data_IF_800025756070
#
_entry.id   IF_800025756070
#
_cell.length_a   1.000
_cell.length_b   1.000
_cell.length_c   1.000
_cell.angle_alpha   90.00
_cell.angle_beta   90.00
_cell.angle_gamma   90.00
#
_symmetry.space_group_name_H-M   'P 1'
#
loop_
_entity.id
_entity.type
_entity.pdbx_description
1 polymer ?
#
# COMPACT_ATOMS: atom_id res chain seq x y z
N UNK A 1 27.90 -41.07 -18.11
CA UNK A 1 29.36 -40.30 -18.27
C UNK A 1 29.81 -40.71 -19.46
N UNK A 2 29.73 -38.93 -19.99
CA UNK A 2 29.89 -39.17 -21.97
C UNK A 2 30.86 -37.52 -21.63
N UNK A 3 31.77 -37.87 -22.31
CA UNK A 3 32.77 -36.78 -22.25
C UNK A 3 32.82 -35.85 -23.46
N UNK A 4 32.25 -34.41 -23.83
CA UNK A 4 32.61 -33.77 -24.54
C UNK A 4 33.37 -32.66 -24.93
N UNK A 5 34.91 -32.79 -24.87
CA UNK A 5 35.32 -31.57 -25.37
C UNK A 5 35.64 -29.92 -25.49
N UNK A 6 36.33 -29.82 -24.82
CA UNK A 6 37.00 -28.49 -24.88
C UNK A 6 37.02 -27.98 -26.69
N UNK A 7 36.56 -26.62 -26.46
CA UNK A 7 37.37 -25.59 -27.83
C UNK A 7 38.00 -24.40 -27.42
N UNK A 8 39.27 -24.70 -27.09
CA UNK A 8 39.92 -23.26 -27.09
C UNK A 8 40.65 -23.03 -28.39
N UNK A 9 40.03 -21.45 -28.23
CA UNK A 9 39.95 -20.50 -29.90
C UNK A 9 41.62 -18.96 -29.45
N UNK A 10 42.19 -19.52 -30.00
CA UNK A 10 42.91 -18.15 -30.03
C UNK A 10 42.42 -16.62 -30.06
N UNK A 11 43.13 -15.84 -29.19
CA UNK A 11 43.71 -14.56 -29.33
C UNK A 11 43.10 -13.81 -30.99
N UNK A 12 42.98 -12.38 -31.15
CA UNK A 12 43.31 -11.42 -31.49
C UNK A 12 43.36 -10.02 -31.08
N UNK A 13 44.74 -9.49 -30.61
CA UNK A 13 44.83 -8.44 -30.57
C UNK A 13 44.92 -7.54 -32.02
N UNK A 14 44.30 -6.38 -31.94
CA UNK A 14 44.46 -4.94 -32.46
C UNK A 14 44.48 -4.09 -32.06
N UNK A 15 45.51 -3.41 -31.51
CA UNK A 15 45.72 -2.04 -31.13
C UNK A 15 45.59 -0.87 -32.57
N UNK A 16 45.69 0.13 -32.94
CA UNK A 16 45.90 0.97 -33.37
C UNK A 16 44.32 1.44 -34.42
N UNK A 17 44.57 3.05 -34.61
CA UNK A 17 44.78 4.47 -34.11
C UNK A 17 43.69 5.86 -34.45
N UNK A 18 43.47 6.85 -33.99
CA UNK A 18 43.89 7.68 -34.44
C UNK A 18 41.91 8.24 -35.17
N UNK A 19 41.64 9.43 -34.04
CA UNK A 19 41.43 10.89 -34.14
C UNK A 19 40.10 11.40 -34.87
N UNK A 20 39.62 11.65 -33.69
CA UNK A 20 39.27 13.23 -34.09
C UNK A 20 37.77 13.38 -34.36
N UNK A 21 36.72 13.52 -33.66
CA UNK A 21 35.61 14.12 -33.85
C UNK A 21 35.50 14.44 -32.39
N UNK A 22 35.71 16.21 -32.45
CA UNK A 22 34.87 16.71 -31.07
C UNK A 22 33.54 17.42 -31.49
N UNK A 23 32.63 16.55 -31.88
CA UNK A 23 31.36 16.91 -31.86
C UNK A 23 30.50 17.22 -30.74
N UNK A 24 30.19 17.90 -29.79
CA UNK A 24 29.16 18.14 -28.82
C UNK A 24 27.92 17.53 -29.04
N UNK A 25 27.59 16.59 -28.62
CA UNK A 25 26.64 15.44 -28.85
C UNK A 25 26.35 15.81 -27.32
N UNK A 26 25.51 17.32 -27.04
CA UNK A 26 24.79 17.02 -25.70
C UNK A 26 23.88 15.55 -25.91
N UNK A 27 24.02 14.80 -25.40
CA UNK A 27 22.86 13.66 -24.70
C UNK A 27 22.13 14.47 -23.73
N UNK A 28 21.26 14.99 -24.34
CA UNK A 28 20.18 15.45 -23.37
C UNK A 28 19.38 14.02 -23.17
N UNK A 29 19.98 13.78 -21.81
CA UNK A 29 19.42 12.68 -20.84
C UNK A 29 18.04 12.65 -20.80
N UNK A 30 17.22 12.85 -21.55
CA UNK A 30 15.83 12.51 -21.01
C UNK A 30 15.80 11.72 -19.92
N UNK A 31 15.79 12.63 -18.81
CA UNK A 31 15.36 12.98 -17.40
C UNK A 31 13.74 12.65 -17.86
N UNK A 32 13.32 11.36 -17.88
CA UNK A 32 12.03 11.20 -17.81
C UNK A 32 11.28 11.46 -16.48
N UNK A 33 10.59 12.31 -16.44
CA UNK A 33 10.25 13.34 -15.36
C UNK A 33 9.75 11.90 -14.73
N UNK A 34 10.49 11.77 -13.44
CA UNK A 34 9.88 11.20 -12.24
C UNK A 34 8.84 11.30 -11.92
N UNK A 35 7.35 10.77 -11.94
CA UNK A 35 6.00 10.80 -11.20
C UNK A 35 6.36 11.89 -9.82
N UNK A 36 6.17 13.17 -9.85
CA UNK A 36 6.03 13.91 -8.26
C UNK A 36 5.38 13.21 -7.35
N UNK A 37 5.84 13.24 -6.10
CA UNK A 37 5.45 12.16 -5.12
C UNK A 37 4.13 12.68 -4.76
N UNK A 38 3.28 14.05 -5.39
CA UNK A 38 2.15 14.25 -5.33
C UNK A 38 1.22 13.47 -6.14
N UNK A 39 1.66 12.93 -7.25
CA UNK A 39 0.69 12.75 -8.31
C UNK A 39 0.57 10.79 -7.31
N UNK A 40 0.99 10.75 -6.70
CA UNK A 40 1.42 8.93 -6.34
C UNK A 40 0.04 9.16 -5.11
N UNK A 41 -0.27 10.04 -4.39
CA UNK A 41 -0.88 10.53 -3.53
C UNK A 41 -2.83 11.22 -4.10
N UNK A 42 -2.68 11.83 -5.72
CA UNK A 42 -3.33 12.00 -6.21
C UNK A 42 -4.89 11.02 -6.49
N UNK A 43 -6.05 11.35 -6.22
CA UNK A 43 -6.93 10.28 -6.47
C UNK A 43 -7.08 9.37 -5.19
N UNK A 44 -6.66 8.78 -4.14
CA UNK A 44 -6.04 7.92 -3.51
C UNK A 44 -7.42 8.29 -2.41
N UNK A 45 -8.25 7.23 -1.83
CA UNK A 45 -9.88 7.19 -1.34
C UNK A 45 -9.17 6.87 -0.30
N UNK A 46 -9.27 7.44 1.07
CA UNK A 46 -9.08 7.52 2.64
C UNK A 46 -10.18 6.59 3.70
N UNK A 47 -9.53 5.60 3.93
CA UNK A 47 -10.77 5.13 4.80
C UNK A 47 -10.11 4.87 6.10
N UNK A 48 -11.19 4.22 7.42
CA UNK A 48 -10.57 3.71 8.46
C UNK A 48 -9.43 4.93 9.43
N UNK A 49 -9.39 6.05 9.01
CA UNK A 49 -8.81 7.18 9.62
C UNK A 49 -7.31 6.51 9.15
N UNK A 50 -6.84 6.09 8.01
CA UNK A 50 -5.42 6.12 7.31
C UNK A 50 -5.06 7.57 6.51
N UNK A 51 -3.97 8.02 6.77
CA UNK A 51 -3.48 9.61 6.51
C UNK A 51 -2.44 9.30 5.04
N UNK A 52 -2.42 10.48 4.44
CA UNK A 52 -1.64 10.65 3.74
C UNK A 52 0.21 10.50 3.73
N UNK A 53 0.55 10.92 4.86
CA UNK A 53 1.73 10.47 5.67
C UNK A 53 1.77 8.61 5.93
N UNK A 54 0.91 8.44 6.09
CA UNK A 54 1.16 6.99 6.51
C UNK A 54 1.06 6.08 5.01
N UNK A 55 0.45 6.65 3.96
CA UNK A 55 0.74 6.21 2.62
C UNK A 55 1.79 6.51 2.01
N UNK A 56 2.69 7.70 2.32
CA UNK A 56 3.87 8.59 1.73
C UNK A 56 4.99 6.95 2.59
N UNK A 57 4.54 7.25 3.67
CA UNK A 57 6.02 6.10 4.13
C UNK A 57 5.71 4.56 3.58
N UNK A 58 4.70 3.90 3.52
CA UNK A 58 4.85 2.88 2.26
C UNK A 58 4.96 2.55 1.00
N UNK A 59 4.29 4.61 0.29
CA UNK A 59 5.09 4.10 -1.19
C UNK A 59 6.58 4.08 -1.12
N UNK A 60 7.18 4.77 0.10
CA UNK A 60 8.90 4.89 -0.01
C UNK A 60 9.49 3.54 0.13
N UNK A 61 8.94 2.55 0.48
CA UNK A 61 9.81 1.28 0.45
C UNK A 61 9.27 0.36 -0.24
N UNK A 62 10.10 -0.28 -1.15
CA UNK A 62 9.72 -1.54 -1.94
C UNK A 62 9.16 -2.76 -1.46
N UNK A 63 7.56 -3.07 -1.70
CA UNK A 63 7.37 -4.30 -1.39
C UNK A 63 7.89 -5.71 -1.25
N UNK A 64 8.08 -6.35 -0.26
CA UNK A 64 8.58 -7.40 0.25
C UNK A 64 7.64 -8.93 -0.13
N UNK A 65 8.06 -10.11 -1.11
CA UNK A 65 7.35 -10.85 -1.17
C UNK A 65 7.47 -12.07 0.01
N UNK A 66 6.86 -11.86 0.86
CA UNK A 66 6.58 -12.44 2.47
C UNK A 66 5.18 -12.91 2.64
N UNK A 67 4.61 -14.41 1.89
CA UNK A 67 3.59 -14.32 1.65
C UNK A 67 2.31 -14.75 3.09
N UNK A 68 3.14 -15.52 3.86
CA UNK A 68 2.61 -15.25 5.73
C UNK A 68 2.50 -14.04 6.33
N UNK A 69 2.85 -12.88 5.46
CA UNK A 69 2.39 -11.44 6.10
C UNK A 69 1.69 -11.06 5.06
N UNK A 70 1.20 -11.71 4.13
CA UNK A 70 0.47 -10.82 2.98
C UNK A 70 -1.04 -10.70 3.14
N UNK A 71 -1.23 -9.78 2.85
CA UNK A 71 -3.15 -9.81 2.35
C UNK A 71 -3.74 -11.09 1.48
N UNK A 72 -4.95 -11.76 2.02
CA UNK A 72 -5.33 -12.43 1.09
C UNK A 72 -6.68 -11.79 0.67
N UNK A 73 -7.00 -12.01 -0.55
CA UNK A 73 -8.40 -11.56 -0.89
C UNK A 73 -9.57 -12.54 -0.55
N UNK A 74 -10.67 -12.16 -0.03
CA UNK A 74 -11.54 -13.35 0.05
C UNK A 74 -12.73 -12.97 -1.03
N UNK A 75 -13.01 -11.51 -1.18
CA UNK A 75 -13.94 -11.21 -1.73
C UNK A 75 -13.43 -9.51 -2.63
N UNK A 76 -13.84 -9.82 -4.17
CA UNK A 76 -13.80 -10.87 -4.64
C UNK A 76 -13.10 -12.64 -5.20
N UNK A 77 -13.30 -13.38 -4.70
CA UNK A 77 -12.53 -14.38 -5.46
C UNK A 77 -12.03 -14.11 -6.57
N UNK A 78 -10.84 -15.02 -7.09
CA UNK A 78 -10.03 -14.72 -8.56
C UNK A 78 -10.95 -15.78 -9.44
N UNK A 79 -11.28 -14.80 -10.60
CA UNK A 79 -12.28 -15.37 -11.56
C UNK A 79 -13.50 -14.97 -11.41
N UNK A 80 -14.01 -14.19 -10.34
CA UNK A 80 -15.14 -14.06 -9.99
C UNK A 80 -15.74 -13.05 -10.90
N UNK A 81 -17.00 -12.82 -10.97
CA UNK A 81 -18.03 -11.81 -11.27
C UNK A 81 -18.70 -11.50 -10.60
N UNK A 82 -18.55 -10.00 -10.72
CA UNK A 82 -19.25 -9.09 -9.45
C UNK A 82 -20.73 -8.65 -10.45
N UNK A 83 -21.98 -8.81 -10.05
CA UNK A 83 -23.04 -7.72 -10.11
C UNK A 83 -22.71 -6.27 -10.56
N UNK A 84 -22.90 -5.65 -11.50
CA UNK A 84 -23.26 -4.31 -11.46
C UNK A 84 -23.88 -3.44 -11.03
N UNK A 85 -25.12 -3.93 -10.41
CA UNK A 85 -26.48 -3.63 -9.89
C UNK A 85 -26.20 -2.92 -8.39
N UNK A 86 -25.17 -3.64 -7.72
CA UNK A 86 -25.07 -3.21 -6.11
C UNK A 86 -23.30 -3.58 -6.01
N UNK A 87 -22.84 -2.34 -5.51
CA UNK A 87 -21.36 -2.73 -4.94
C UNK A 87 -20.81 -3.78 -4.27
N UNK A 88 -20.67 -4.60 -4.07
CA UNK A 88 -20.20 -6.00 -3.09
C UNK A 88 -19.41 -5.08 -1.81
N UNK A 89 -19.42 -5.84 -0.67
CA UNK A 89 -18.39 -5.68 0.36
C UNK A 89 -16.91 -6.47 -0.11
N UNK A 90 -16.06 -5.66 -0.26
CA UNK A 90 -14.38 -5.96 -0.66
C UNK A 90 -13.84 -6.39 0.74
N UNK A 91 -13.20 -7.84 0.72
CA UNK A 91 -13.30 -8.58 1.81
C UNK A 91 -11.86 -8.91 2.07
N UNK A 92 -10.54 -9.18 2.64
CA UNK A 92 -9.72 -9.61 2.73
C UNK A 92 -9.18 -10.09 4.73
N UNK A 93 -8.08 -10.66 4.33
CA UNK A 93 -7.50 -11.04 5.86
C UNK A 93 -6.24 -11.23 6.01
N UNK A 94 -5.26 -10.75 6.63
CA UNK A 94 -4.03 -11.14 6.47
C UNK A 94 -3.79 -12.67 6.99
N UNK A 95 -3.08 -13.64 6.18
CA UNK A 95 -2.33 -14.30 6.36
C UNK A 95 -1.88 -14.66 7.98
N UNK A 96 -2.53 -15.11 8.76
CA UNK A 96 -2.00 -15.17 10.10
C UNK A 96 -0.10 -16.55 9.81
N UNK A 97 0.84 -15.63 9.91
CA UNK A 97 2.06 -16.18 10.48
C UNK A 97 2.11 -17.55 11.25
N UNK A 98 1.09 -18.15 11.86
CA UNK A 98 0.57 -19.14 12.47
C UNK A 98 -0.13 -20.05 12.18
N UNK A 99 -1.00 -19.77 10.75
CA UNK A 99 -1.34 -20.95 9.53
C UNK A 99 -2.23 -21.32 10.52
N UNK A 100 -3.84 -21.02 10.96
CA UNK A 100 -4.81 -21.91 11.24
C UNK A 100 -4.58 -22.72 12.82
N UNK A 101 -3.66 -21.92 13.55
CA UNK A 101 -3.70 -22.71 15.02
C UNK A 101 -5.00 -21.45 15.49
N UNK A 102 -5.97 -21.84 15.29
CA UNK A 102 -7.14 -21.55 16.13
C UNK A 102 -6.72 -21.95 17.73
N UNK A 103 -6.30 -21.02 18.29
CA UNK A 103 -5.76 -21.37 19.74
C UNK A 103 -7.54 -21.63 19.73
N UNK A 104 -7.47 -23.15 20.76
CA UNK A 104 -8.42 -24.06 21.15
C UNK A 104 -9.64 -23.38 21.93
N UNK A 105 -10.55 -23.28 21.44
CA UNK A 105 -11.91 -22.25 21.84
C UNK A 105 -11.45 -21.54 23.19
N UNK A 106 -11.01 -20.47 23.70
CA UNK A 106 -10.48 -19.75 25.06
C UNK A 106 -11.93 -19.38 25.36
N UNK A 107 -12.79 -20.40 25.70
CA UNK A 107 -13.92 -19.37 26.64
C UNK A 107 -13.58 -18.74 27.45
N UNK A 108 -13.85 -17.06 27.29
CA UNK A 108 -13.03 -16.52 28.46
C UNK A 108 -14.13 -17.05 29.79
N UNK A 109 -12.93 -17.14 30.93
CA UNK A 109 -13.17 -17.81 32.11
C UNK A 109 -14.48 -16.71 32.69
N UNK A 110 -15.67 -17.02 32.31
CA UNK A 110 -16.97 -16.21 33.68
C UNK A 110 -16.54 -15.54 34.69
N UNK A 111 -16.59 -14.30 34.21
CA UNK A 111 -16.29 -13.47 35.52
C UNK A 111 -15.18 -12.86 36.09
N UNK A 112 -13.94 -12.75 36.00
CA UNK A 112 -13.09 -12.63 36.82
C UNK A 112 -12.84 -10.46 36.67
N UNK A 113 -13.06 -9.58 37.35
CA UNK A 113 -13.53 -8.57 37.68
C UNK A 113 -12.33 -8.02 37.11
N UNK A 114 -12.46 -7.02 36.28
CA UNK A 114 -11.34 -6.80 35.70
C UNK A 114 -10.88 -4.99 36.65
N UNK A 115 -10.21 -4.88 37.08
CA UNK A 115 -10.14 -4.19 38.11
C UNK A 115 -9.80 -2.51 36.98
N UNK A 116 -11.11 -1.86 37.41
CA UNK A 116 -10.81 -0.66 36.35
C UNK A 116 -9.39 0.29 37.02
N UNK A 117 -8.42 0.90 35.91
CA UNK A 117 -7.52 1.57 36.34
C UNK A 117 -8.24 3.04 36.13
N UNK A 118 -8.54 3.71 37.22
CA UNK A 118 -9.00 4.68 37.93
C UNK A 118 -7.88 5.54 37.72
N UNK A 119 -7.95 5.91 36.20
CA UNK A 119 -6.58 6.94 35.83
C UNK A 119 -7.71 8.52 35.95
N UNK A 120 -7.31 8.62 36.64
CA UNK A 120 -8.13 9.75 37.30
C UNK A 120 -7.62 11.23 36.09
N UNK A 121 -8.15 11.47 35.92
CA UNK A 121 -8.40 12.77 35.14
C UNK A 121 -7.41 14.06 36.02
N UNK A 122 -6.63 14.11 35.66
CA UNK A 122 -5.56 15.52 36.29
C UNK A 122 -6.08 16.75 36.18
N UNK A 123 -6.46 17.50 36.85
CA UNK A 123 -7.53 19.28 36.59
C UNK A 123 -6.08 20.11 36.09
N UNK A 124 -4.83 19.49 36.17
CA UNK A 124 -3.55 20.80 36.04
C UNK A 124 -3.88 21.30 34.74
N UNK A 125 -4.35 20.70 33.62
CA UNK A 125 -4.44 20.75 32.19
C UNK A 125 -5.19 21.96 31.86
N UNK A 126 -5.64 22.98 32.93
CA UNK A 126 -6.90 23.86 32.20
C UNK A 126 -6.06 25.16 33.09
N UNK A 127 -4.84 25.04 33.25
CA UNK A 127 -4.27 26.69 34.03
C UNK A 127 -3.42 27.48 33.17
N UNK A 128 -3.40 27.11 31.83
CA UNK A 128 -2.29 27.15 30.73
C UNK A 128 -2.30 27.85 29.13
N UNK A 129 -4.27 27.82 29.20
CA UNK A 129 -4.85 28.10 28.18
C UNK A 129 -4.45 29.65 27.50
N UNK A 130 -4.22 30.42 28.07
CA UNK A 130 -4.13 31.78 27.55
C UNK A 130 -3.11 32.74 27.29
N UNK A 131 -1.66 31.75 27.08
CA UNK A 131 -0.45 32.39 26.85
C UNK A 131 0.35 32.16 25.27
N UNK A 132 -0.82 31.22 24.48
CA UNK A 132 -0.74 30.86 23.30
C UNK A 132 -0.99 32.02 22.17
N UNK A 133 -2.18 32.84 22.15
CA UNK A 133 -2.40 33.68 21.52
C UNK A 133 -1.51 34.81 20.59
N UNK A 134 -0.63 34.66 21.00
CA UNK A 134 0.41 35.98 20.80
C UNK A 134 1.79 35.78 19.76
N UNK A 135 2.09 34.42 19.16
CA UNK A 135 2.72 34.43 18.36
C UNK A 135 2.09 34.03 16.90
N UNK A 136 1.58 35.06 16.40
CA UNK A 136 1.51 35.58 14.70
C UNK A 136 0.48 34.24 13.83
N UNK A 137 0.25 35.08 12.78
CA UNK A 137 -0.62 33.66 11.99
C UNK A 137 0.65 32.41 11.42
N UNK A 138 0.27 31.61 12.20
CA UNK A 138 0.15 30.74 12.10
C UNK A 138 0.08 30.32 10.08
N UNK A 139 1.42 29.92 9.38
CA UNK A 139 1.24 29.21 8.43
C UNK A 139 1.17 27.93 8.17
N UNK A 140 -0.39 28.10 7.73
CA UNK A 140 -0.77 26.61 7.03
C UNK A 140 -0.34 25.31 8.33
N UNK A 141 -1.01 24.99 8.89
CA UNK A 141 -1.33 24.02 9.88
C UNK A 141 -1.68 23.09 8.64
N UNK A 142 -1.06 22.39 7.83
CA UNK A 142 -1.53 21.04 7.43
C UNK A 142 -2.24 19.57 8.29
N UNK A 143 -3.46 19.63 8.57
CA UNK A 143 -4.01 19.40 9.47
C UNK A 143 -3.58 18.19 9.49
N UNK A 144 -2.38 17.32 9.42
CA UNK A 144 -2.09 16.15 9.95
C UNK A 144 -3.15 15.42 10.53
N UNK A 145 -3.88 14.35 10.24
CA UNK A 145 -4.77 13.23 11.02
C UNK A 145 -3.86 12.87 12.29
N UNK A 146 -5.17 12.38 13.01
CA UNK A 146 -4.48 11.35 14.24
C UNK A 146 -3.54 10.49 13.31
N UNK A 147 -2.10 10.18 14.13
CA UNK A 147 -1.38 8.88 13.31
C UNK A 147 -1.79 7.70 13.54
N UNK A 148 -1.93 7.22 12.20
CA UNK A 148 -1.97 5.88 11.89
C UNK A 148 -0.68 5.16 12.76
N UNK A 149 -1.77 3.93 13.73
CA UNK A 149 -1.27 3.01 14.42
C UNK A 149 -1.87 1.69 14.77
N UNK A 150 -1.30 0.61 13.79
CA UNK A 150 -1.86 -0.20 13.38
C UNK A 150 -1.32 -0.57 11.92
N UNK A 151 -2.37 -1.74 11.67
CA UNK A 151 -2.43 -1.85 10.30
C UNK A 151 -3.10 -1.00 9.23
N UNK A 152 -2.34 -0.73 8.14
CA UNK A 152 -2.78 0.08 6.83
C UNK A 152 -2.87 -1.22 5.69
N UNK A 153 -3.67 -0.84 4.86
CA UNK A 153 -4.20 -1.69 3.41
C UNK A 153 -4.11 -0.44 2.41
N UNK A 154 -3.03 -1.10 1.40
CA UNK A 154 -3.42 -0.25 0.20
C UNK A 154 -3.71 -1.25 -0.88
N UNK A 155 -5.53 -0.58 -1.41
CA UNK A 155 -5.91 -1.49 -2.52
C UNK A 155 -5.70 -0.82 -3.74
N UNK A 156 -5.07 -1.37 -4.80
CA UNK A 156 -4.59 -1.13 -5.92
C UNK A 156 -5.73 -1.91 -6.88
N UNK A 157 -6.69 -1.44 -8.03
CA UNK A 157 -7.26 -1.65 -8.61
C UNK A 157 -7.01 -1.11 -9.75
N UNK A 158 -6.24 -2.12 -11.07
CA UNK A 158 -6.09 -1.76 -12.51
C UNK A 158 -7.06 -2.53 -13.27
N UNK A 159 -6.67 -1.97 -14.82
CA UNK A 159 -7.84 -2.17 -15.49
C UNK A 159 -7.19 -3.42 -16.13
N UNK A 160 -6.83 -4.14 -17.47
CA UNK A 160 -6.46 -5.31 -18.20
C UNK A 160 -6.11 -4.18 -19.57
N UNK A 161 -6.25 -3.01 -19.77
CA UNK A 161 -5.85 -2.10 -21.16
C UNK A 161 -4.71 -1.47 -20.23
N UNK A 162 -3.33 -1.69 -20.65
CA UNK A 162 -2.13 -1.62 -19.89
C UNK A 162 -1.68 -1.17 -18.79
N UNK A 163 -2.64 -2.47 -17.87
CA UNK A 163 -2.17 -2.19 -16.58
C UNK A 163 -3.08 -1.11 -15.73
N UNK A 164 -3.49 -0.13 -16.49
CA UNK A 164 -3.75 1.09 -15.94
C UNK A 164 -4.36 1.17 -14.47
N UNK A 165 -3.60 1.58 -13.34
CA UNK A 165 -4.55 2.09 -12.14
C UNK A 165 -6.24 2.78 -12.36
N UNK A 166 -6.81 1.79 -12.26
CA UNK A 166 -8.55 2.68 -12.44
C UNK A 166 -8.81 3.79 -10.73
N UNK A 167 -8.41 2.82 -9.67
CA UNK A 167 -8.51 3.17 -8.37
C UNK A 167 -7.75 2.76 -7.39
N UNK A 168 -7.42 3.72 -5.88
CA UNK A 168 -6.11 3.46 -5.52
C UNK A 168 -7.60 3.78 -4.24
N UNK A 169 -7.33 2.59 -2.94
CA UNK A 169 -7.80 3.00 -1.79
C UNK A 169 -6.65 2.61 -0.86
N UNK A 170 -6.82 3.66 0.35
CA UNK A 170 -5.90 3.51 1.27
C UNK A 170 -6.55 3.62 2.75
N UNK A 171 -7.09 2.03 3.73
CA UNK A 171 -7.77 1.76 4.74
C UNK A 171 -6.70 1.24 5.52
N UNK A 172 -7.39 1.36 6.91
CA UNK A 172 -6.52 0.48 8.31
C UNK A 172 -8.02 -0.32 8.62
N UNK A 173 -9.01 -0.86 8.04
CA UNK A 173 -10.23 -1.77 8.10
C UNK A 173 -9.69 -2.85 7.35
N UNK A 174 -10.38 -4.16 7.71
CA UNK A 174 -10.21 -5.12 6.46
C UNK A 174 -11.28 -4.70 5.62
N UNK A 175 -12.40 -4.27 5.40
CA UNK A 175 -13.36 -4.12 4.53
C UNK A 175 -13.37 -3.35 3.92
N UNK A 176 -14.06 -3.27 2.67
CA UNK A 176 -14.29 -1.64 1.64
C UNK A 176 -15.59 -1.77 0.91
N UNK A 177 -16.61 -1.03 0.75
CA UNK A 177 -18.03 -0.83 0.17
C UNK A 177 -17.64 0.00 -0.57
N UNK A 178 -17.20 0.10 -2.04
CA UNK A 178 -17.34 0.98 -3.37
C UNK A 178 -18.62 1.71 -2.65
N UNK A 179 -18.58 3.34 -3.03
CA UNK A 179 -19.66 3.83 -3.30
C UNK A 179 -20.36 3.90 -4.65
N UNK A 180 -21.21 4.85 -4.59
CA UNK A 180 -22.27 4.34 -6.12
C UNK A 180 -20.88 4.85 -7.02
N UNK A 181 -20.33 6.07 -7.08
CA UNK A 181 -19.51 6.81 -7.75
C UNK A 181 -18.36 5.79 -7.86
N UNK A 182 -17.50 5.23 -6.97
CA UNK A 182 -16.31 4.42 -7.31
C UNK A 182 -16.55 3.05 -7.54
N UNK A 183 -17.93 2.45 -7.72
CA UNK A 183 -18.42 1.45 -8.17
C UNK A 183 -18.65 1.94 -9.78
N UNK A 184 -19.47 2.76 -10.14
CA UNK A 184 -19.41 2.95 -11.44
C UNK A 184 -18.11 3.02 -12.24
N UNK A 185 -16.64 4.06 -11.55
CA UNK A 185 -15.14 4.06 -11.82
C UNK A 185 -15.43 2.43 -12.36
N UNK A 186 -15.19 1.46 -11.43
CA UNK A 186 -14.73 -0.19 -11.59
C UNK A 186 -15.81 -0.92 -12.58
N UNK A 187 -17.01 -0.30 -13.16
CA UNK A 187 -17.66 -0.62 -14.30
C UNK A 187 -17.12 -0.45 -15.49
N UNK A 188 -16.94 0.85 -15.87
CA UNK A 188 -16.74 1.66 -16.70
C UNK A 188 -15.33 1.25 -17.00
N UNK A 189 -14.33 0.79 -16.63
CA UNK A 189 -12.95 0.50 -16.76
C UNK A 189 -12.62 -0.65 -17.45
N UNK A 190 -11.98 -0.92 -17.98
CA UNK A 190 -11.69 -2.57 -19.26
C UNK A 190 -11.58 -3.28 -18.41
N UNK A 191 -12.03 -4.58 -18.87
CA UNK A 191 -12.00 -5.47 -17.69
C UNK A 191 -11.23 -6.30 -18.43
N UNK A 192 -10.92 -7.48 -17.93
CA UNK A 192 -11.06 -8.29 -16.12
C UNK A 192 -10.35 -6.98 -15.50
N UNK A 193 -10.65 -6.45 -14.32
CA UNK A 193 -10.14 -5.96 -13.14
C UNK A 193 -9.08 -6.81 -12.44
N UNK A 194 -7.92 -6.21 -11.80
CA UNK A 194 -6.99 -6.85 -11.13
C UNK A 194 -7.12 -5.88 -9.75
N UNK A 195 -7.40 -6.68 -8.82
CA UNK A 195 -6.99 -6.15 -7.14
C UNK A 195 -5.87 -6.29 -6.55
N UNK A 196 -4.64 -6.04 -6.18
CA UNK A 196 -3.48 -5.83 -5.37
C UNK A 196 -4.11 -4.97 -4.24
N UNK A 197 -3.50 -6.02 -2.78
CA UNK A 197 -3.46 -5.24 -1.80
C UNK A 197 -1.86 -5.26 -1.32
N UNK A 198 -1.76 -4.27 -0.71
CA UNK A 198 -0.12 -4.09 0.39
C UNK A 198 -0.32 -3.58 1.06
N UNK A 199 0.30 -4.05 2.59
CA UNK A 199 0.11 -4.35 3.49
C UNK A 199 1.26 -3.44 4.54
N UNK A 200 1.11 -2.89 5.81
CA UNK A 200 2.32 -2.50 6.51
C UNK A 200 1.64 -2.63 8.07
N UNK A 201 2.84 -2.18 9.31
CA UNK A 201 2.33 -2.48 10.57
C UNK A 201 3.17 -0.91 10.61
N UNK A 202 1.93 0.15 11.24
CA UNK A 202 2.20 1.66 11.05
C UNK A 202 2.55 1.77 13.00
N UNK A 203 3.54 2.59 13.24
CA UNK A 203 3.75 2.92 14.27
C UNK A 203 3.77 4.59 14.35
N UNK A 204 2.64 5.46 14.61
CA UNK A 204 2.80 7.04 14.26
C UNK A 204 3.74 7.57 12.89
N UNK A 205 2.52 6.59 12.21
CA UNK A 205 3.03 7.02 10.32
C UNK A 205 4.60 6.47 9.65
N UNK A 206 4.90 5.87 10.57
CA UNK A 206 6.08 5.32 10.29
C UNK A 206 5.91 3.51 10.28
N UNK A 207 6.53 3.01 8.97
CA UNK A 207 6.50 1.21 9.18
C UNK A 207 7.27 0.67 10.17
N UNK A 208 6.73 -0.15 11.25
CA UNK A 208 7.58 -0.77 11.95
C UNK A 208 8.44 -1.37 11.57
N UNK A 209 10.03 -1.77 12.07
CA UNK A 209 10.43 -2.40 12.05
C UNK A 209 10.12 -4.07 11.47
N UNK A 210 10.79 -4.82 10.30
CA UNK A 210 10.19 -5.87 9.91
C UNK A 210 8.61 -5.95 9.42
N UNK A 211 7.75 -4.91 9.42
CA UNK A 211 6.54 -4.60 9.67
C UNK A 211 5.77 -4.46 8.14
N UNK A 212 7.13 -4.47 6.87
CA UNK A 212 6.43 -4.48 5.58
C UNK A 212 6.95 -3.26 4.40
N UNK A 213 6.37 -2.90 3.54
CA UNK A 213 5.48 -2.99 3.05
C UNK A 213 5.40 -4.79 2.92
N UNK A 214 3.76 -5.45 2.57
CA UNK A 214 4.20 -6.79 2.09
C UNK A 214 2.65 -6.98 0.85
N UNK A 215 3.75 -7.77 0.13
CA UNK A 215 2.19 -7.46 -1.38
C UNK A 215 1.77 -8.95 -1.51
N UNK A 216 0.14 -8.47 -1.55
CA UNK A 216 -0.89 -9.65 -1.41
C UNK A 216 -0.70 -10.51 -3.23
N UNK A 217 -1.12 -11.57 -3.24
CA UNK A 217 -1.55 -12.52 -4.24
C UNK A 217 -2.28 -11.54 -5.19
N UNK A 218 -2.03 -11.61 -6.43
CA UNK A 218 -3.33 -10.28 -7.29
C UNK A 218 -4.82 -11.04 -7.35
N UNK A 219 -5.89 -10.63 -7.12
CA UNK A 219 -7.17 -11.56 -7.29
C UNK A 219 -7.82 -9.89 -8.92
N UNK A 220 -8.14 -11.19 -9.38
CA UNK A 220 -8.74 -10.58 -10.89
C UNK A 220 -10.04 -11.27 -11.19
N UNK A 221 -10.99 -10.14 -11.48
CA UNK A 221 -12.30 -10.29 -11.55
C UNK A 221 -13.07 -9.19 -12.69
N UNK A 222 -14.08 -9.64 -12.90
CA UNK A 222 -15.00 -9.20 -13.64
C UNK A 222 -16.15 -8.32 -13.41
N UNK A 223 -16.42 -6.89 -13.39
CA UNK A 223 -17.62 -6.51 -13.06
C UNK A 223 -18.33 -6.29 -14.21
N UNK A 224 -19.82 -7.25 -14.25
CA UNK A 224 -20.77 -7.06 -15.67
C UNK A 224 -21.38 -5.60 -15.40
N UNK A 225 -22.15 -4.93 -16.44
CA UNK A 225 -23.05 -3.89 -16.46
C UNK A 225 -24.28 -4.97 -15.62
#
# INVERSE_FOLDING_TARGET
MTPWTRRLACTALSTLAASALLHAGACTQATSPEPDDEDLLAGVIYRGGATDEALRALLAVAPEDVPAQAAVIDVPVHGATLTGATAPELRWHIRDAFGDMRLPDRRPPPNLPLPWNDRASSPLRRAFAPLLDLLGPEREARAHGSPLNGRGYLLVFTSSDDDQVVMRVFTSVLTYTPDPSEWERLQTAAQPLTLVITNAVFEDNVIAEDAGPFAGEPSTFIVSP
#
